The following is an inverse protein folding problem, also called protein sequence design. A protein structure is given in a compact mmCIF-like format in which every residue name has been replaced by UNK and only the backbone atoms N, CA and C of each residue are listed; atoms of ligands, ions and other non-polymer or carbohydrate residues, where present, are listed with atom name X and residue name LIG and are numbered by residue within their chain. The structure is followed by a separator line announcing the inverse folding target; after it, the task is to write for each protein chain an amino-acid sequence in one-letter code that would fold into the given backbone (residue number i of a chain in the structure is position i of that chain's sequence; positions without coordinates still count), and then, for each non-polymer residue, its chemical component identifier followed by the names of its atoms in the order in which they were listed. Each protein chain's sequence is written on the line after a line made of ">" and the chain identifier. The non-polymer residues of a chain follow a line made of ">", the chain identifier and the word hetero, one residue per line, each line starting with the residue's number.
data_IF_268713935549
#
_entry.id   IF_268713935549
#
_cell.length_a   1.000
_cell.length_b   1.000
_cell.length_c   1.000
_cell.angle_alpha   90.00
_cell.angle_beta   90.00
_cell.angle_gamma   90.00
#
_symmetry.space_group_name_H-M   'P 1'
#
loop_
_entity.id
_entity.type
_entity.pdbx_description
1 polymer ?
#
# COMPACT_ATOMS: atom_id res chain seq x y z
N UNK A 1 -3.68 -22.18 -3.25
CA UNK A 1 -2.94 -23.27 -4.53
C UNK A 1 -2.14 -22.10 -5.35
N UNK A 2 -1.15 -23.13 -5.63
CA UNK A 2 0.17 -22.09 -6.76
C UNK A 2 0.22 -23.15 -7.90
N UNK A 3 -0.21 -21.95 -9.09
CA UNK A 3 -0.01 -22.63 -10.20
C UNK A 3 0.84 -21.63 -11.32
N UNK A 4 1.71 -22.21 -12.09
CA UNK A 4 2.74 -21.86 -12.82
C UNK A 4 2.86 -22.74 -13.91
N UNK A 5 2.97 -22.00 -15.40
CA UNK A 5 4.07 -22.21 -16.20
C UNK A 5 4.75 -21.45 -17.30
N UNK A 6 5.94 -21.77 -17.78
CA UNK A 6 7.08 -21.70 -17.77
C UNK A 6 7.19 -21.84 -19.72
N UNK A 7 8.16 -21.20 -19.96
CA UNK A 7 8.66 -21.13 -21.13
C UNK A 7 10.04 -20.94 -21.37
N UNK A 8 11.05 -21.96 -22.06
CA UNK A 8 12.41 -21.54 -21.95
C UNK A 8 13.11 -21.40 -23.17
N UNK A 9 14.04 -20.72 -23.41
CA UNK A 9 14.59 -20.92 -24.70
C UNK A 9 16.04 -20.28 -24.56
N UNK A 10 16.96 -21.39 -24.49
CA UNK A 10 18.10 -21.02 -24.17
C UNK A 10 19.13 -21.03 -26.17
N UNK A 11 19.78 -20.13 -26.10
CA UNK A 11 20.47 -20.12 -27.57
C UNK A 11 22.24 -19.50 -26.83
N UNK A 12 23.00 -18.98 -28.19
CA UNK A 12 24.16 -18.49 -27.84
C UNK A 12 23.98 -17.44 -27.01
N UNK A 13 23.17 -16.35 -27.43
CA UNK A 13 22.94 -15.07 -26.73
C UNK A 13 22.58 -15.33 -25.67
N UNK A 14 22.48 -16.49 -24.51
CA UNK A 14 22.00 -16.76 -23.62
C UNK A 14 21.09 -17.63 -22.94
N UNK A 15 20.25 -17.03 -22.47
CA UNK A 15 19.25 -17.50 -21.01
C UNK A 15 17.74 -17.11 -21.64
N UNK A 16 16.55 -17.19 -21.88
CA UNK A 16 15.53 -16.88 -22.19
C UNK A 16 14.43 -17.10 -21.32
N UNK A 17 13.76 -16.99 -20.20
CA UNK A 17 12.64 -17.21 -19.26
C UNK A 17 11.68 -16.58 -19.56
N UNK A 18 10.62 -17.18 -20.17
CA UNK A 18 8.98 -16.28 -19.75
C UNK A 18 8.11 -17.65 -19.35
N UNK A 19 6.95 -16.84 -18.12
CA UNK A 19 6.02 -17.46 -17.53
C UNK A 19 5.07 -17.29 -17.05
N UNK A 20 4.28 -17.47 -16.55
CA UNK A 20 3.20 -17.02 -15.29
C UNK A 20 3.19 -18.03 -13.79
N UNK A 21 3.14 -17.18 -13.37
CA UNK A 21 3.18 -18.01 -11.48
C UNK A 21 2.01 -17.37 -11.25
N UNK A 22 0.79 -17.85 -11.11
CA UNK A 22 -0.17 -17.40 -9.94
C UNK A 22 -0.65 -18.06 -8.72
N UNK A 23 -0.35 -17.68 -7.87
CA UNK A 23 -0.86 -17.82 -6.23
C UNK A 23 -2.37 -17.41 -6.04
N UNK A 24 -3.29 -18.02 -5.63
CA UNK A 24 -4.86 -17.83 -5.40
C UNK A 24 -5.11 -18.96 -3.94
N UNK A 25 -5.65 -17.22 -2.79
CA UNK A 25 -6.03 -17.78 -1.69
C UNK A 25 -4.86 -18.23 -1.13
N UNK A 26 -4.07 -17.30 -0.84
CA UNK A 26 -2.94 -17.29 -0.30
C UNK A 26 -2.88 -16.81 1.64
N UNK A 27 -2.36 -17.17 2.42
CA UNK A 27 -2.52 -16.61 3.56
C UNK A 27 -0.70 -16.90 4.47
N UNK A 28 -0.66 -15.66 4.88
CA UNK A 28 0.78 -15.45 5.31
C UNK A 28 0.42 -14.50 7.20
N UNK A 29 1.43 -15.21 7.76
CA UNK A 29 1.04 -15.77 8.81
C UNK A 29 2.38 -15.10 9.57
N UNK A 30 2.47 -13.50 10.74
CA UNK A 30 3.93 -13.03 10.84
C UNK A 30 3.39 -12.75 12.59
N UNK A 31 4.03 -12.78 13.32
CA UNK A 31 4.00 -12.91 14.77
C UNK A 31 3.38 -11.41 15.27
N UNK A 32 2.87 -10.17 14.76
CA UNK A 32 2.08 -9.51 14.99
C UNK A 32 1.04 -9.07 13.85
N UNK A 33 0.59 -10.16 12.87
CA UNK A 33 -0.24 -9.98 11.94
C UNK A 33 -0.28 -11.04 10.90
N UNK A 34 -1.50 -10.75 9.80
CA UNK A 34 -1.83 -11.46 9.06
C UNK A 34 -2.44 -10.72 7.98
N UNK A 35 -2.08 -11.98 6.88
CA UNK A 35 -2.77 -11.65 5.20
C UNK A 35 -3.27 -12.81 4.75
N UNK A 36 -4.51 -12.29 4.55
CA UNK A 36 -5.47 -13.19 3.57
C UNK A 36 -6.03 -13.16 2.87
N UNK A 37 -6.00 -13.81 1.81
CA UNK A 37 -6.97 -13.84 0.80
C UNK A 37 -6.17 -13.26 -0.54
N UNK A 38 -4.76 -13.81 -0.34
CA UNK A 38 -3.53 -12.91 -1.22
C UNK A 38 -3.38 -14.27 -2.47
N UNK A 39 -3.78 -12.78 -3.77
CA UNK A 39 -3.70 -13.62 -4.96
C UNK A 39 -2.62 -12.49 -5.77
N UNK A 40 -2.43 -13.51 -6.47
CA UNK A 40 -0.62 -12.96 -7.44
C UNK A 40 -1.13 -13.61 -8.55
N UNK A 41 -1.01 -13.11 -9.46
CA UNK A 41 -1.08 -13.22 -11.22
C UNK A 41 0.53 -12.46 -11.53
N UNK A 42 1.30 -13.45 -11.80
CA UNK A 42 2.92 -12.95 -11.71
C UNK A 42 3.51 -13.25 -12.92
N UNK A 43 3.33 -12.30 -14.49
CA UNK A 43 3.71 -12.79 -15.93
C UNK A 43 5.41 -12.07 -15.53
N UNK A 44 6.49 -12.95 -15.59
CA UNK A 44 7.87 -12.93 -15.47
C UNK A 44 8.18 -12.99 -17.03
N UNK A 45 9.35 -12.37 -17.35
CA UNK A 45 10.41 -12.72 -17.85
C UNK A 45 11.63 -12.62 -17.51
N UNK A 46 12.49 -13.16 -17.82
CA UNK A 46 14.46 -13.48 -17.54
C UNK A 46 14.93 -13.23 -18.77
N UNK A 47 15.76 -12.21 -19.10
CA UNK A 47 17.04 -12.35 -19.74
C UNK A 47 17.89 -11.40 -19.80
N UNK A 48 19.06 -11.54 -20.25
CA UNK A 48 20.26 -11.02 -19.66
C UNK A 48 20.51 -10.36 -18.13
N UNK A 49 20.39 -11.60 -17.32
CA UNK A 49 20.27 -11.42 -15.97
C UNK A 49 19.45 -10.81 -15.15
N UNK A 50 18.69 -10.35 -15.77
CA UNK A 50 17.25 -9.85 -15.31
C UNK A 50 16.18 -10.66 -15.48
N UNK A 51 15.49 -9.97 -13.88
CA UNK A 51 13.99 -10.74 -14.28
C UNK A 51 13.12 -9.29 -14.13
N UNK A 52 12.12 -9.21 -15.17
CA UNK A 52 11.53 -8.03 -15.31
C UNK A 52 9.89 -8.40 -15.64
N UNK A 53 8.99 -8.00 -15.62
CA UNK A 53 7.88 -8.10 -15.51
C UNK A 53 7.11 -8.17 -16.97
N UNK A 54 6.84 -9.15 -17.64
CA UNK A 54 6.23 -9.19 -18.88
C UNK A 54 5.46 -7.89 -19.87
N UNK A 55 6.28 -7.44 -20.86
CA UNK A 55 6.23 -6.57 -21.85
C UNK A 55 4.42 -5.96 -21.62
N UNK A 56 3.55 -5.24 -21.11
CA UNK A 56 2.19 -4.57 -21.11
C UNK A 56 1.46 -5.81 -20.03
N UNK A 57 1.91 -6.34 -19.40
CA UNK A 57 1.24 -7.14 -18.48
C UNK A 57 1.65 -6.36 -16.66
N UNK A 58 1.21 -5.41 -15.77
CA UNK A 58 1.92 -6.09 -14.64
C UNK A 58 1.79 -7.25 -13.67
N UNK A 59 2.06 -7.29 -13.01
CA UNK A 59 2.29 -8.27 -11.53
C UNK A 59 0.52 -7.81 -10.44
N UNK A 60 -0.39 -8.46 -10.76
CA UNK A 60 -1.40 -8.20 -10.00
C UNK A 60 -1.37 -8.74 -9.06
N UNK A 61 -1.55 -7.70 -7.73
CA UNK A 61 -1.59 -8.41 -6.15
C UNK A 61 -2.63 -7.59 -5.80
N UNK A 62 -3.66 -8.46 -4.92
CA UNK A 62 -4.79 -8.39 -4.26
C UNK A 62 -4.97 -9.30 -3.24
N UNK A 63 -5.68 -8.44 -2.37
CA UNK A 63 -5.54 -9.33 -0.48
C UNK A 63 -6.93 -9.29 -0.42
N UNK A 64 -7.76 -10.19 0.48
CA UNK A 64 -9.25 -9.82 1.42
C UNK A 64 -8.63 -8.98 2.51
N UNK A 65 -8.15 -9.05 3.34
CA UNK A 65 -7.58 -8.38 4.44
C UNK A 65 -5.71 -8.62 4.98
N UNK A 66 -5.59 -7.55 5.84
CA UNK A 66 -4.35 -7.44 6.25
C UNK A 66 -4.61 -7.08 7.52
N UNK A 67 -3.98 -7.67 8.78
CA UNK A 67 -3.74 -7.23 9.85
C UNK A 67 -2.61 -7.07 10.50
N UNK A 68 -2.07 -6.16 10.94
CA UNK A 68 -1.16 -6.05 11.48
C UNK A 68 -1.02 -5.14 12.70
N UNK A 69 -0.70 -5.65 14.10
CA UNK A 69 -1.41 -5.04 15.74
C UNK A 69 -2.78 -4.38 15.27
N UNK A 70 -3.07 -3.31 15.95
CA UNK A 70 -4.37 -2.84 15.55
C UNK A 70 -5.07 -2.20 14.09
N UNK A 71 -3.90 -2.19 13.40
CA UNK A 71 -4.21 -1.73 11.66
C UNK A 71 -5.12 -3.05 11.30
N UNK A 72 -6.01 -2.84 10.50
CA UNK A 72 -7.07 -3.99 9.72
C UNK A 72 -6.90 -2.60 8.53
N UNK A 73 -6.78 -3.39 7.34
CA UNK A 73 -6.70 -3.44 5.93
C UNK A 73 -7.71 -4.21 5.09
N UNK A 74 -8.68 -3.59 4.21
CA UNK A 74 -8.80 -4.77 3.36
C UNK A 74 -9.11 -4.50 2.25
N UNK A 75 -9.77 -5.30 0.75
CA UNK A 75 -9.57 -5.47 -0.15
C UNK A 75 -8.79 -4.36 -0.78
N UNK A 76 -7.43 -5.12 -0.63
CA UNK A 76 -5.97 -4.16 -1.07
C UNK A 76 -5.75 -4.70 -2.40
N UNK A 77 -5.44 -4.38 -3.46
CA UNK A 77 -4.98 -4.29 -4.78
C UNK A 77 -4.05 -3.15 -5.31
N UNK A 78 -3.29 -3.75 -6.25
CA UNK A 78 -1.92 -3.00 -6.80
C UNK A 78 -1.66 -3.74 -8.00
N UNK A 79 -1.21 -2.95 -9.12
CA UNK A 79 -0.15 -3.57 -10.23
C UNK A 79 1.34 -2.98 -9.70
N UNK A 80 2.49 -4.05 -9.98
CA UNK A 80 3.50 -3.65 -10.13
C UNK A 80 4.48 -3.91 -11.63
N UNK A 81 4.90 -3.44 -11.77
CA UNK A 81 5.70 -2.81 -13.42
C UNK A 81 7.34 -2.50 -12.81
N UNK A 82 8.31 -3.11 -13.84
CA UNK A 82 9.36 -2.61 -13.49
C UNK A 82 10.24 -3.90 -14.01
N UNK A 83 11.81 -3.49 -12.77
CA UNK A 83 12.83 -4.45 -13.67
C UNK A 83 13.41 -4.65 -11.75
N UNK A 84 13.90 -6.12 -11.70
CA UNK A 84 14.81 -6.64 -10.48
C UNK A 84 16.16 -7.02 -11.44
N UNK A 85 17.31 -6.45 -10.54
CA UNK A 85 17.32 -5.73 -9.55
C UNK A 85 17.01 -3.73 -9.96
N UNK A 86 16.36 -3.37 -9.20
CA UNK A 86 15.61 -2.13 -9.74
C UNK A 86 16.51 -0.51 -9.51
N UNK A 87 16.76 -0.13 -10.39
CA UNK A 87 17.74 1.52 -10.73
C UNK A 87 17.11 2.05 -10.73
N UNK A 88 17.71 3.53 -10.82
CA UNK A 88 16.90 5.22 -11.38
C UNK A 88 16.42 4.95 -12.90
N UNK A 89 17.30 4.47 -13.97
CA UNK A 89 16.99 4.03 -15.24
C UNK A 89 15.95 2.98 -15.37
N UNK A 90 15.84 2.03 -14.70
CA UNK A 90 15.15 1.00 -14.64
C UNK A 90 13.76 0.68 -13.12
N UNK A 91 13.51 1.27 -12.78
CA UNK A 91 12.72 1.10 -11.60
C UNK A 91 11.90 0.21 -11.33
N UNK A 92 10.88 0.27 -10.29
CA UNK A 92 10.04 -1.07 -9.94
C UNK A 92 8.78 0.13 -9.69
N UNK A 93 7.76 0.14 -10.08
CA UNK A 93 6.53 1.21 -10.45
C UNK A 93 5.48 0.26 -9.74
N UNK A 94 5.23 0.68 -8.99
CA UNK A 94 4.25 0.14 -8.00
C UNK A 94 2.22 1.56 -9.12
N UNK A 95 0.98 0.89 -9.33
CA UNK A 95 0.38 1.53 -10.04
C UNK A 95 -1.09 1.44 -9.49
N UNK A 96 -1.73 2.03 -9.26
CA UNK A 96 -3.26 1.59 -8.95
C UNK A 96 -3.71 1.03 -7.32
N UNK A 97 -2.83 1.65 -6.80
CA UNK A 97 -2.97 1.41 -5.13
C UNK A 97 -4.16 1.82 -4.75
N UNK A 98 -4.83 0.77 -3.99
CA UNK A 98 -5.88 0.61 -3.58
C UNK A 98 -6.55 -0.24 -2.27
N UNK A 99 -6.85 0.48 -1.16
CA UNK A 99 -7.03 -0.51 -0.16
C UNK A 99 -8.14 0.45 0.63
N UNK A 100 -8.80 -0.36 1.13
CA UNK A 100 -10.62 0.19 2.35
C UNK A 100 -9.28 -0.07 3.51
N UNK A 101 -9.41 0.93 4.37
CA UNK A 101 -9.35 1.46 5.49
C UNK A 101 -9.32 2.25 6.28
N UNK A 102 -10.12 2.41 7.19
CA UNK A 102 -10.67 3.42 8.70
C UNK A 102 -12.17 3.70 8.12
N UNK A 103 -13.05 2.58 7.67
CA UNK A 103 -14.15 2.98 7.11
C UNK A 103 -14.32 3.68 5.83
N UNK A 104 -12.96 3.75 5.37
CA UNK A 104 -12.99 4.52 3.71
C UNK A 104 -11.95 4.35 2.67
N UNK A 105 -11.46 4.79 2.22
CA UNK A 105 -10.83 4.12 0.78
C UNK A 105 -8.71 4.99 0.88
N UNK A 106 -7.79 4.04 0.49
CA UNK A 106 -6.72 4.95 0.48
C UNK A 106 -6.66 4.45 -0.95
N UNK A 107 -5.46 5.27 -1.81
CA UNK A 107 -5.08 5.40 -3.32
C UNK A 107 -3.75 6.02 -3.27
N UNK A 108 -3.09 5.30 -4.12
CA UNK A 108 -1.37 5.48 -4.14
C UNK A 108 -1.62 5.84 -6.04
N UNK A 109 -1.40 6.79 -6.95
CA UNK A 109 -1.67 6.09 -8.48
C UNK A 109 -0.50 5.53 -8.89
N UNK A 110 0.84 6.28 -8.45
CA UNK A 110 1.73 5.89 -8.75
C UNK A 110 3.14 5.27 -7.40
N UNK A 111 3.31 5.34 -7.95
CA UNK A 111 4.92 4.59 -6.36
C UNK A 111 5.88 4.41 -7.27
N UNK A 112 7.11 5.11 -7.57
CA UNK A 112 8.35 4.34 -8.07
C UNK A 112 9.99 4.31 -6.50
N UNK A 113 9.98 2.95 -7.26
CA UNK A 113 11.39 2.54 -6.60
C UNK A 113 12.53 2.34 -7.44
N UNK A 114 13.51 3.09 -7.38
CA UNK A 114 13.98 4.20 -5.78
C UNK A 114 13.37 5.61 -6.73
N UNK A 115 12.70 6.21 -6.02
CA UNK A 115 11.60 7.32 -6.00
C UNK A 115 12.60 8.19 -6.72
N UNK A 116 11.78 9.38 -7.47
CA UNK A 116 12.33 10.14 -8.67
C UNK A 116 11.55 11.35 -8.08
N UNK A 117 10.24 11.31 -7.92
CA UNK A 117 9.51 12.17 -7.60
C UNK A 117 8.39 11.95 -6.73
N UNK A 118 7.93 12.62 -5.91
CA UNK A 118 7.14 12.41 -4.89
C UNK A 118 5.95 11.98 -4.99
N UNK A 119 5.55 11.41 -4.31
CA UNK A 119 4.16 10.06 -4.52
C UNK A 119 3.31 11.07 -3.51
N UNK A 120 1.40 10.68 -3.91
CA UNK A 120 0.48 11.13 -3.42
C UNK A 120 -0.34 10.25 -2.94
N UNK A 121 -0.35 10.04 -1.27
CA UNK A 121 -1.43 9.16 -0.68
C UNK A 121 -2.85 9.99 -0.68
N UNK A 122 -3.92 9.24 -0.86
CA UNK A 122 -4.87 10.19 -1.09
C UNK A 122 -6.36 8.89 0.03
N UNK A 123 -6.98 9.72 1.07
CA UNK A 123 -7.79 9.09 2.02
C UNK A 123 -8.47 9.95 1.78
N UNK A 124 -10.05 8.45 1.13
CA UNK A 124 -11.19 9.31 0.98
C UNK A 124 -12.46 8.75 2.24
N UNK A 125 -12.94 9.72 2.73
CA UNK A 125 -13.96 9.17 3.91
C UNK A 125 -13.73 8.36 4.81
N UNK A 126 -12.58 8.67 5.32
CA UNK A 126 -12.08 7.78 6.50
C UNK A 126 -12.80 8.12 7.62
N UNK A 127 -12.97 7.56 8.77
CA UNK A 127 -13.34 7.81 9.61
C UNK A 127 -12.65 8.03 10.71
N UNK A 128 -12.50 9.12 11.35
CA UNK A 128 -11.71 9.64 12.17
C UNK A 128 -11.15 9.13 13.74
N UNK A 129 -12.61 8.73 13.88
CA UNK A 129 -12.10 8.10 15.40
C UNK A 129 -11.51 6.70 15.17
N UNK A 130 -12.09 5.73 14.15
CA UNK A 130 -10.76 4.91 13.94
C UNK A 130 -9.29 5.08 13.86
N UNK A 131 -8.79 6.49 12.95
CA UNK A 131 -7.72 7.02 13.02
C UNK A 131 -6.84 7.40 14.36
N UNK A 132 -7.87 7.71 15.44
CA UNK A 132 -7.23 8.40 16.76
C UNK A 132 -7.06 7.06 17.62
N UNK A 133 -8.32 6.26 17.33
CA UNK A 133 -8.14 5.23 18.16
C UNK A 133 -6.59 4.28 17.71
N UNK A 134 -6.07 4.31 16.84
CA UNK A 134 -4.88 3.49 15.93
C UNK A 134 -3.72 4.46 16.46
N UNK A 135 -3.99 5.64 16.86
CA UNK A 135 -2.71 6.53 17.84
C UNK A 135 -2.97 6.37 18.80
N UNK A 136 -3.61 5.62 19.37
CA UNK A 136 -3.59 5.42 20.81
C UNK A 136 -3.97 6.57 21.71
N UNK A 137 -4.93 7.56 21.08
CA UNK A 137 -4.95 8.90 21.88
C UNK A 137 -6.06 9.32 22.79
N UNK A 138 -6.34 9.19 23.61
CA UNK A 138 -8.23 8.76 24.84
C UNK A 138 -7.92 10.15 24.96
N UNK A 139 -7.44 11.14 25.29
CA UNK A 139 -8.07 12.32 26.11
C UNK A 139 -8.65 13.33 25.14
N UNK A 140 -8.95 12.51 24.30
CA UNK A 140 -9.87 13.38 22.71
C UNK A 140 -11.05 12.80 22.26
N UNK A 141 -12.27 12.19 22.28
CA UNK A 141 -12.98 11.92 21.30
C UNK A 141 -12.99 12.37 20.03
N UNK A 142 -12.86 12.11 18.83
CA UNK A 142 -13.00 12.60 17.78
C UNK A 142 -14.13 11.60 16.86
N UNK A 143 -15.31 12.21 16.40
CA UNK A 143 -16.21 11.90 15.62
C UNK A 143 -16.36 12.57 14.14
N UNK A 144 -16.56 11.86 12.96
CA UNK A 144 -16.67 12.50 11.97
C UNK A 144 -16.12 11.96 11.08
N UNK A 145 -16.08 12.01 9.36
CA UNK A 145 -15.01 11.81 8.59
C UNK A 145 -14.44 13.08 7.90
N UNK A 146 -12.94 12.40 6.80
CA UNK A 146 -12.17 13.26 6.26
C UNK A 146 -12.21 12.82 4.61
N UNK A 147 -11.50 13.55 4.22
CA UNK A 147 -10.48 13.30 3.22
C UNK A 147 -9.36 13.94 3.53
N UNK A 148 -8.02 12.98 3.24
CA UNK A 148 -6.67 13.62 3.10
C UNK A 148 -5.67 13.39 2.20
N UNK A 149 -5.19 14.44 2.10
CA UNK A 149 -4.20 13.93 0.78
C UNK A 149 -2.72 14.35 1.00
N UNK A 150 -1.72 13.71 1.03
CA UNK A 150 -0.25 13.04 1.99
C UNK A 150 0.46 13.30 0.51
N UNK A 151 1.36 14.04 0.61
CA UNK A 151 2.40 14.08 -0.51
C UNK A 151 3.51 13.31 0.55
N UNK A 152 3.85 12.72 -0.18
CA UNK A 152 5.36 11.11 0.22
C UNK A 152 6.37 10.90 -0.84
N UNK A 153 7.33 11.42 0.46
CA UNK A 153 8.90 11.28 -0.21
C UNK A 153 9.38 10.11 0.58
N UNK A 154 9.55 8.82 0.64
CA UNK A 154 10.98 7.85 0.65
C UNK A 154 12.20 8.35 0.64
N UNK A 155 12.83 8.49 1.85
CA UNK A 155 14.35 8.64 2.14
C UNK A 155 14.44 10.41 2.05
N UNK A 156 13.68 11.22 1.70
CA UNK A 156 13.90 12.08 2.10
C UNK A 156 14.45 13.06 3.58
N UNK A 157 15.42 13.77 3.42
CA UNK A 157 15.94 14.16 4.80
C UNK A 157 15.51 14.94 5.98
N UNK A 158 14.46 16.32 5.00
CA UNK A 158 13.49 17.17 5.54
C UNK A 158 12.15 16.39 6.07
N UNK A 159 11.28 15.95 4.83
CA UNK A 159 10.36 14.92 5.74
C UNK A 159 9.73 13.83 4.64
N UNK A 160 9.26 12.70 5.40
CA UNK A 160 8.47 11.58 5.02
C UNK A 160 7.30 11.88 4.20
N UNK A 161 6.57 12.94 4.83
CA UNK A 161 5.09 13.35 4.79
C UNK A 161 5.09 14.96 4.64
N UNK A 162 5.19 15.53 3.73
CA UNK A 162 5.11 17.43 3.96
C UNK A 162 3.85 18.24 3.10
N UNK A 163 3.40 18.90 4.16
CA UNK A 163 2.55 19.79 3.33
C UNK A 163 0.89 19.03 2.89
N UNK A 164 0.74 17.97 3.48
CA UNK A 164 -0.52 17.41 4.06
C UNK A 164 -2.20 18.39 3.95
N UNK A 165 -2.85 17.62 3.46
CA UNK A 165 -4.08 18.99 3.43
C UNK A 165 -4.87 17.98 4.03
N UNK A 166 -6.35 18.42 5.11
CA UNK A 166 -6.77 17.46 5.73
C UNK A 166 -8.64 18.05 5.49
N UNK A 167 -9.52 18.10 4.61
CA UNK A 167 -10.68 18.42 4.46
C UNK A 167 -12.02 17.66 5.33
N UNK A 168 -13.04 18.27 6.01
CA UNK A 168 -13.85 17.61 6.83
C UNK A 168 -14.24 17.24 5.42
N UNK A 169 -15.81 16.18 5.79
CA UNK A 169 -16.87 15.19 5.06
C UNK A 169 -17.60 15.44 5.97
N UNK A 170 -18.58 16.25 5.91
CA UNK A 170 -20.03 16.51 6.57
C UNK A 170 -19.49 16.98 7.84
N UNK A 171 -20.39 17.13 9.09
CA UNK A 171 -19.72 17.53 10.14
C UNK A 171 -18.92 16.45 11.24
N UNK A 172 -18.36 17.19 11.77
CA UNK A 172 -16.92 16.71 12.35
C UNK A 172 -17.37 17.17 14.17
N UNK A 173 -17.18 16.19 14.97
CA UNK A 173 -17.38 17.03 16.78
C UNK A 173 -16.06 16.72 17.19
N UNK A 174 -15.72 17.15 18.13
CA UNK A 174 -14.70 17.06 19.00
C UNK A 174 -15.13 17.15 20.60
N UNK A 175 -14.73 16.01 21.37
CA UNK A 175 -14.96 16.15 22.51
C UNK A 175 -14.18 15.87 23.66
N UNK A 176 -13.65 16.67 24.68
CA UNK A 176 -12.81 16.35 25.34
C UNK A 176 -12.97 15.51 26.64
N UNK A 177 -11.80 14.47 27.45
CA UNK A 177 -12.45 13.33 27.74
C UNK A 177 -12.67 14.00 29.51
N UNK A 178 -13.16 13.73 30.15
CA UNK A 178 -13.49 13.76 31.43
C UNK A 178 -12.04 14.14 32.13
N UNK A 179 -11.08 12.71 31.92
CA UNK A 179 -9.71 13.43 32.77
C UNK A 179 -9.02 14.48 32.10
N UNK A 180 -9.22 14.81 30.93
CA UNK A 180 -9.10 16.38 30.00
C UNK A 180 -9.48 17.47 30.41
N UNK A 181 -10.68 17.67 30.92
CA UNK A 181 -11.49 18.34 31.45
C UNK A 181 -11.05 18.83 32.94
N UNK A 182 -10.65 17.49 33.95
CA UNK A 182 -10.14 17.91 35.08
C UNK A 182 -9.08 18.83 35.01
N UNK A 183 -8.01 18.29 34.29
CA UNK A 183 -6.97 18.38 33.83
C UNK A 183 -6.77 20.04 33.66
N UNK A 184 -7.71 20.98 33.12
CA UNK A 184 -7.93 22.01 32.89
C UNK A 184 -8.32 23.07 33.88
N UNK A 185 -8.79 22.08 35.02
CA UNK A 185 -9.83 22.86 36.04
C UNK A 185 -8.43 23.05 37.17
N UNK A 186 -7.24 22.67 37.14
CA UNK A 186 -6.17 22.68 38.11
C UNK A 186 -5.57 24.14 37.60
#
# INVERSE_FOLDING_TARGET
>A
SIKGQSKFVINTNGVKMGGELNLKNGKITMPDGEVYGLNIRFPMNYENEALQVASGKPIHISTKNIRYGALSVANGELDLFGHYPNTMKNPLILRNVKVSLFDGELTVPQLTFPQSKMATLSFTNIDLAQVLALAQYNQVTLTGRANATLPFWLGHKECLICNGTLEQVGNVSIKLTDEMVKGLKK
#
